data_IF_245042201516
#
_entry.id   IF_245042201516
#
_cell.length_a   1.000
_cell.length_b   1.000
_cell.length_c   1.000
_cell.angle_alpha   90.00
_cell.angle_beta   90.00
_cell.angle_gamma   90.00
#
_symmetry.space_group_name_H-M   'P 1'
#
loop_
_entity.id
_entity.type
_entity.pdbx_description
1 polymer ?
#
# COMPACT_ATOMS: atom_id res chain seq x y z
N UNK A 1 19.77 20.82 -16.39
CA UNK A 1 18.36 20.06 -16.10
C UNK A 1 18.31 18.68 -16.17
N UNK A 2 18.27 18.19 -14.92
CA UNK A 2 17.62 16.89 -14.74
C UNK A 2 16.55 16.96 -13.87
N UNK A 3 15.54 16.33 -14.88
CA UNK A 3 13.92 16.37 -14.37
C UNK A 3 13.59 15.16 -13.21
N UNK A 4 14.02 15.92 -12.26
CA UNK A 4 13.77 15.24 -11.07
C UNK A 4 12.20 14.51 -10.98
N UNK A 5 12.00 13.54 -10.33
CA UNK A 5 10.65 13.19 -9.50
C UNK A 5 10.12 13.56 -9.12
N UNK A 6 9.07 14.45 -9.28
CA UNK A 6 8.18 14.82 -8.34
C UNK A 6 7.51 14.38 -7.63
N UNK A 7 7.88 14.75 -6.28
CA UNK A 7 7.37 13.97 -5.18
C UNK A 7 5.69 14.15 -4.63
N UNK A 8 5.65 12.72 -3.81
CA UNK A 8 3.95 13.60 -3.60
C UNK A 8 4.36 13.80 -1.70
N UNK A 9 2.71 14.19 -1.34
CA UNK A 9 2.84 14.34 -0.02
C UNK A 9 1.16 13.79 0.14
N UNK A 10 1.22 13.61 1.40
CA UNK A 10 -0.07 13.21 2.49
C UNK A 10 -1.28 14.40 2.29
N UNK A 11 -0.55 15.43 2.19
CA UNK A 11 -1.26 16.97 2.69
C UNK A 11 -2.25 17.16 1.42
N UNK A 12 -2.25 16.34 -0.09
CA UNK A 12 -3.00 16.59 -1.36
C UNK A 12 -2.93 15.21 -2.12
N UNK A 13 -4.12 14.34 -1.01
CA UNK A 13 -3.75 12.95 -2.01
C UNK A 13 -4.80 12.84 -3.28
N UNK A 14 -5.85 13.54 -3.12
CA UNK A 14 -6.80 13.65 -4.68
C UNK A 14 -6.06 14.30 -6.09
N UNK A 15 -4.67 14.88 -5.41
CA UNK A 15 -3.77 15.51 -6.58
C UNK A 15 -3.29 14.51 -7.42
N UNK A 16 -2.90 13.04 -6.76
CA UNK A 16 -1.51 12.12 -7.18
C UNK A 16 -2.08 11.66 -8.23
N UNK A 17 -3.39 12.02 -9.28
CA UNK A 17 -3.89 11.48 -10.31
C UNK A 17 -2.90 12.20 -11.35
N UNK A 18 -3.00 13.23 -11.11
CA UNK A 18 -1.87 14.17 -11.81
C UNK A 18 -0.58 13.90 -12.76
N UNK A 19 -0.05 13.14 -11.67
CA UNK A 19 1.04 12.81 -12.11
C UNK A 19 1.39 11.30 -11.85
N UNK A 20 0.72 10.53 -11.17
CA UNK A 20 0.33 8.90 -11.46
C UNK A 20 -1.22 8.66 -11.67
N UNK A 21 -1.35 8.77 -12.83
CA UNK A 21 -3.01 8.57 -13.34
C UNK A 21 -3.78 6.90 -12.73
N UNK A 22 -2.87 6.34 -12.30
CA UNK A 22 -3.28 4.79 -11.71
C UNK A 22 -4.00 5.42 -10.38
N UNK A 23 -3.21 6.53 -9.58
CA UNK A 23 -4.49 6.58 -8.16
C UNK A 23 -5.35 7.45 -8.70
N UNK A 24 -6.42 7.75 -10.01
CA UNK A 24 -7.45 8.21 -10.45
C UNK A 24 -8.03 6.86 -10.57
N UNK A 25 -7.87 5.79 -10.67
CA UNK A 25 -8.29 3.89 -11.04
C UNK A 25 -9.64 4.12 -10.21
N UNK A 26 -10.38 3.07 -10.69
CA UNK A 26 -11.99 2.80 -9.94
C UNK A 26 -12.09 1.90 -8.73
N UNK A 27 -10.25 0.95 -8.62
CA UNK A 27 -10.16 -0.17 -7.76
C UNK A 27 -9.50 0.20 -6.80
N UNK A 28 -9.21 1.59 -6.28
CA UNK A 28 -8.01 1.97 -5.27
C UNK A 28 -8.37 1.77 -4.18
N UNK A 29 -6.80 1.42 -3.05
CA UNK A 29 -7.06 1.36 -1.87
C UNK A 29 -6.99 2.51 -0.64
N UNK A 30 -7.21 2.53 0.66
CA UNK A 30 -8.28 2.01 1.66
C UNK A 30 -9.79 2.02 0.75
N UNK A 31 -10.43 1.05 1.72
CA UNK A 31 -11.91 1.00 1.02
C UNK A 31 -12.67 0.66 2.86
N UNK A 32 -14.00 1.19 2.89
CA UNK A 32 -14.59 0.39 4.14
C UNK A 32 -15.44 -1.04 3.64
N UNK A 33 -14.66 -1.58 4.85
CA UNK A 33 -15.29 -3.37 4.89
C UNK A 33 -16.30 -3.24 5.50
N UNK A 34 -17.64 -3.30 5.05
CA UNK A 34 -19.35 -3.74 5.75
C UNK A 34 -18.93 -5.21 6.48
N UNK A 35 -19.13 -5.84 7.33
CA UNK A 35 -18.99 -6.68 7.54
C UNK A 35 -20.08 -7.98 7.40
N UNK A 36 -21.02 -7.23 6.80
CA UNK A 36 -22.03 -8.08 6.25
C UNK A 36 -21.82 -8.13 5.05
N UNK A 37 -21.53 -7.62 3.81
CA UNK A 37 -20.98 -7.95 2.52
C UNK A 37 -19.96 -8.04 2.58
N UNK A 38 -20.04 -10.03 2.86
CA UNK A 38 -18.62 -10.94 2.90
C UNK A 38 -19.22 -11.74 1.68
N UNK A 39 -18.91 -12.29 0.28
CA UNK A 39 -18.85 -13.90 -0.56
C UNK A 39 -17.78 -14.28 0.66
N UNK A 40 -18.36 -15.31 0.57
CA UNK A 40 -18.21 -16.43 1.36
C UNK A 40 -17.02 -17.13 0.36
N UNK A 41 -15.99 -16.99 0.07
CA UNK A 41 -14.98 -18.11 -0.54
C UNK A 41 -14.53 -18.82 -0.02
N UNK A 42 -14.28 -19.85 -0.19
CA UNK A 42 -13.37 -21.54 0.18
C UNK A 42 -12.30 -21.00 0.11
N UNK A 43 -12.10 -19.84 1.80
CA UNK A 43 -10.69 -19.83 1.47
C UNK A 43 -9.34 -20.46 1.86
N UNK A 44 -8.29 -20.85 1.24
CA UNK A 44 -7.53 -21.61 2.22
C UNK A 44 -6.86 -20.71 3.29
N UNK A 45 -6.51 -21.25 4.85
CA UNK A 45 -5.26 -20.85 5.63
C UNK A 45 -4.04 -20.15 4.78
N UNK A 46 -3.78 -18.86 4.91
CA UNK A 46 -2.84 -18.57 5.13
C UNK A 46 -1.55 -18.99 5.74
N UNK A 47 -0.62 -19.27 4.96
CA UNK A 47 0.99 -20.08 4.99
C UNK A 47 1.91 -18.99 5.61
N UNK A 48 2.41 -18.76 6.91
CA UNK A 48 3.38 -18.06 7.25
C UNK A 48 4.81 -19.30 7.01
N UNK A 49 5.62 -19.21 6.63
CA UNK A 49 6.79 -20.11 6.15
C UNK A 49 8.15 -19.34 7.12
N UNK A 50 8.99 -19.49 8.08
CA UNK A 50 9.41 -18.96 8.66
C UNK A 50 10.06 -17.81 8.93
N UNK A 51 8.46 -17.32 8.99
CA UNK A 51 8.32 -15.39 9.74
C UNK A 51 8.55 -15.58 11.08
N UNK A 52 8.83 -16.67 12.05
CA UNK A 52 9.19 -16.23 13.43
C UNK A 52 11.10 -16.75 13.71
N UNK A 53 10.77 -16.80 12.68
CA UNK A 53 12.87 -16.98 12.37
C UNK A 53 13.36 -15.73 12.49
N UNK A 54 14.11 -15.69 13.40
CA UNK A 54 14.97 -13.96 13.98
C UNK A 54 16.01 -14.27 13.12
N UNK A 55 15.83 -12.75 12.50
CA UNK A 55 16.88 -12.64 11.04
C UNK A 55 18.26 -11.90 11.79
N UNK A 56 19.39 -11.70 11.26
CA UNK A 56 20.84 -11.76 11.67
C UNK A 56 20.67 -10.11 11.98
N UNK A 57 20.34 -9.63 11.19
CA UNK A 57 19.92 -8.25 10.92
C UNK A 57 18.79 -7.69 10.45
N UNK A 58 18.30 -6.04 10.96
CA UNK A 58 17.11 -5.65 9.96
C UNK A 58 17.54 -4.30 9.91
N UNK A 59 16.87 -3.71 8.75
CA UNK A 59 16.79 -2.44 8.42
C UNK A 59 15.42 -2.02 8.44
N UNK A 60 16.03 -0.53 9.27
CA UNK A 60 14.65 -0.05 9.49
C UNK A 60 14.76 1.60 9.01
N UNK A 61 14.24 2.25 7.67
CA UNK A 61 14.74 3.71 7.56
C UNK A 61 13.66 4.45 7.53
N UNK A 62 13.46 5.42 8.25
CA UNK A 62 12.91 6.74 8.01
C UNK A 62 12.82 7.36 6.59
N UNK A 63 11.54 6.67 5.40
CA UNK A 63 11.88 8.07 4.16
C UNK A 63 10.95 8.84 4.34
N UNK A 64 10.50 9.34 5.21
CA UNK A 64 9.52 10.58 5.21
C UNK A 64 8.12 10.11 5.22
N UNK A 65 7.49 9.07 4.82
CA UNK A 65 6.66 8.60 4.07
C UNK A 65 5.95 7.22 4.54
N UNK A 66 6.40 6.66 5.63
CA UNK A 66 6.33 5.72 5.84
C UNK A 66 6.48 5.40 7.77
#
# INVERSE_FOLDING_TARGET
>A
EIQGSVGFSYENPEDWGKEYPTCDGKSQSPIDLKINFRASVEDSLLKFNEYNSIPDSMKAVNNGHS
#
